data_IF_396749387092
#
_entry.id   IF_396749387092
#
_cell.length_a   1.000
_cell.length_b   1.000
_cell.length_c   1.000
_cell.angle_alpha   90.00
_cell.angle_beta   90.00
_cell.angle_gamma   90.00
#
_symmetry.space_group_name_H-M   'P 1'
#
loop_
_entity.id
_entity.type
_entity.pdbx_description
1 polymer ?
#
# COMPACT_ATOMS: atom_id res chain seq x y z
N UNK A 1 61.21 -27.73 -67.54
CA UNK A 1 60.00 -26.09 -67.32
C UNK A 1 59.17 -26.76 -66.35
N UNK A 2 59.44 -26.74 -65.03
CA UNK A 2 58.98 -27.06 -63.84
C UNK A 2 57.69 -26.03 -63.44
N UNK A 3 56.69 -25.73 -63.43
CA UNK A 3 55.48 -24.47 -63.15
C UNK A 3 55.12 -25.28 -61.82
N UNK A 4 55.58 -24.07 -60.94
CA UNK A 4 55.74 -24.09 -59.59
C UNK A 4 53.46 -23.39 -59.12
N UNK A 5 52.80 -24.49 -58.10
CA UNK A 5 51.69 -24.22 -58.02
C UNK A 5 51.32 -23.38 -56.52
N UNK A 6 51.28 -22.59 -56.28
CA UNK A 6 50.73 -21.62 -55.23
C UNK A 6 49.42 -21.65 -54.61
N UNK A 7 49.39 -22.49 -53.81
CA UNK A 7 48.03 -22.44 -52.88
C UNK A 7 48.25 -21.41 -52.04
N UNK A 8 47.27 -20.06 -52.15
CA UNK A 8 46.74 -19.24 -51.56
C UNK A 8 45.73 -20.06 -50.23
N UNK A 9 45.60 -20.21 -49.37
CA UNK A 9 45.19 -20.65 -48.25
C UNK A 9 44.36 -19.29 -47.87
N UNK A 10 43.36 -18.92 -47.78
CA UNK A 10 42.35 -18.55 -46.87
C UNK A 10 41.67 -18.25 -45.98
N UNK A 11 42.20 -17.87 -45.05
CA UNK A 11 41.73 -18.51 -43.06
C UNK A 11 40.20 -17.38 -43.59
N UNK A 12 39.52 -18.04 -43.25
CA UNK A 12 38.36 -17.19 -42.54
C UNK A 12 38.26 -17.30 -41.46
N UNK A 13 38.50 -15.91 -40.60
CA UNK A 13 38.30 -15.52 -39.19
C UNK A 13 36.48 -15.31 -39.50
N UNK A 14 36.04 -16.46 -38.55
CA UNK A 14 34.47 -16.08 -37.97
C UNK A 14 34.53 -15.26 -37.00
N UNK A 15 34.17 -14.03 -36.71
CA UNK A 15 34.12 -13.17 -35.57
C UNK A 15 32.21 -13.45 -34.85
N UNK A 16 32.43 -14.33 -33.84
CA UNK A 16 31.77 -14.70 -32.92
C UNK A 16 31.06 -13.61 -32.37
N UNK A 17 29.82 -12.91 -32.87
CA UNK A 17 29.64 -11.93 -31.87
C UNK A 17 28.92 -12.26 -30.40
N UNK A 18 29.47 -11.91 -29.67
CA UNK A 18 28.47 -12.60 -28.23
C UNK A 18 28.04 -11.56 -28.21
N UNK A 19 26.40 -11.78 -27.52
CA UNK A 19 25.58 -10.67 -27.73
C UNK A 19 25.94 -10.32 -26.38
N UNK A 20 25.96 -8.83 -25.99
CA UNK A 20 26.01 -7.72 -25.54
C UNK A 20 25.03 -7.78 -24.29
N UNK A 21 25.34 -7.85 -23.10
CA UNK A 21 24.57 -8.37 -22.05
C UNK A 21 23.92 -7.04 -22.07
N UNK A 22 22.64 -6.71 -21.77
CA UNK A 22 21.81 -5.95 -21.35
C UNK A 22 22.56 -5.26 -20.03
N UNK A 23 22.87 -4.82 -19.82
CA UNK A 23 22.73 -4.22 -18.29
C UNK A 23 21.13 -3.60 -17.54
N UNK A 24 20.95 -4.41 -17.12
CA UNK A 24 19.73 -4.36 -15.96
C UNK A 24 19.58 -3.87 -15.27
N UNK A 25 19.07 -2.37 -15.53
CA UNK A 25 19.19 -1.20 -15.02
C UNK A 25 19.09 -0.93 -13.56
N UNK A 26 19.36 -0.62 -12.70
CA UNK A 26 18.90 -1.40 -11.12
C UNK A 26 17.55 -0.75 -11.05
N UNK A 27 16.85 -1.06 -10.43
CA UNK A 27 15.60 -0.84 -9.92
C UNK A 27 15.48 0.06 -9.41
N UNK A 28 13.90 0.77 -9.73
CA UNK A 28 13.81 1.97 -9.31
C UNK A 28 13.78 2.12 -7.80
N UNK A 29 14.52 2.59 -7.38
CA UNK A 29 14.48 3.00 -5.68
C UNK A 29 12.91 3.86 -5.46
N UNK A 30 12.14 3.00 -4.03
CA UNK A 30 11.35 4.11 -3.55
C UNK A 30 12.20 5.70 -3.44
N UNK A 31 10.92 6.69 -3.76
CA UNK A 31 11.40 7.92 -3.90
C UNK A 31 10.71 8.85 -2.67
N UNK A 32 10.81 9.55 -1.54
CA UNK A 32 10.10 9.31 -0.82
C UNK A 32 9.71 11.41 -1.47
N UNK A 33 10.65 11.83 -1.89
CA UNK A 33 9.92 13.32 -2.58
C UNK A 33 8.98 12.92 -3.37
N UNK A 34 8.31 12.05 -4.14
CA UNK A 34 6.93 11.79 -5.20
C UNK A 34 6.68 11.03 -4.31
N UNK A 35 6.27 10.14 -2.84
CA UNK A 35 5.49 10.00 -2.02
C UNK A 35 4.89 11.20 -1.09
N UNK A 36 6.05 11.69 -0.76
CA UNK A 36 5.56 13.41 0.18
C UNK A 36 5.38 14.11 -1.34
N UNK A 37 4.92 14.39 -2.35
CA UNK A 37 4.25 15.48 -3.05
C UNK A 37 2.87 14.92 -3.33
N UNK A 38 2.57 13.58 -3.35
CA UNK A 38 1.10 13.36 -3.82
C UNK A 38 0.35 13.20 -2.06
N UNK A 39 0.84 12.93 -0.76
CA UNK A 39 0.44 13.30 0.13
C UNK A 39 0.14 15.03 0.44
N UNK A 40 1.24 15.80 -0.47
CA UNK A 40 0.90 17.68 -0.52
C UNK A 40 -0.20 17.16 -1.06
N UNK A 41 -0.72 17.08 -2.36
CA UNK A 41 -1.49 17.31 -2.90
C UNK A 41 -2.75 16.63 -2.56
N UNK A 42 -2.87 15.44 -1.91
CA UNK A 42 -4.18 15.46 -1.12
C UNK A 42 -4.85 16.21 -0.02
N UNK A 43 -3.44 16.55 0.51
CA UNK A 43 -3.70 17.76 1.98
C UNK A 43 -4.62 19.10 0.86
N UNK A 44 -3.89 19.91 0.04
CA UNK A 44 -4.34 20.43 -0.34
C UNK A 44 -5.48 20.69 -1.52
N UNK A 45 -6.17 19.08 -1.53
CA UNK A 45 -7.74 19.11 -2.27
C UNK A 45 -8.35 19.22 -0.54
N UNK A 46 -8.23 19.29 0.46
CA UNK A 46 -8.28 20.16 1.87
C UNK A 46 -9.46 18.33 2.66
N UNK A 47 -10.30 18.65 3.47
CA UNK A 47 -10.91 17.58 3.89
C UNK A 47 -11.52 16.60 2.88
N UNK A 48 -11.46 15.40 3.11
CA UNK A 48 -11.57 14.62 1.89
C UNK A 48 -12.91 13.37 2.49
N UNK A 49 -13.76 13.43 3.23
CA UNK A 49 -14.73 12.56 4.08
C UNK A 49 -15.42 11.83 2.73
N UNK A 50 -15.92 10.56 3.36
CA UNK A 50 -16.36 9.80 2.29
C UNK A 50 -17.44 10.36 1.60
N UNK A 51 -17.86 10.05 0.07
CA UNK A 51 -18.90 10.76 0.08
C UNK A 51 -18.90 12.04 -1.03
N UNK A 52 -17.97 12.81 -0.52
CA UNK A 52 -17.57 14.07 -0.56
C UNK A 52 -17.10 14.81 -2.19
N UNK A 53 -17.06 15.50 -2.54
CA UNK A 53 -16.78 16.13 -3.74
C UNK A 53 -14.88 16.55 -3.40
N UNK A 54 -14.71 16.58 -2.48
CA UNK A 54 -12.66 16.43 -2.73
C UNK A 54 -12.41 15.33 -2.61
N UNK A 55 -12.98 14.06 -2.29
CA UNK A 55 -12.81 12.60 -2.03
C UNK A 55 -12.76 12.37 -3.70
N UNK A 56 -14.21 12.75 -4.30
CA UNK A 56 -14.05 12.89 -5.38
C UNK A 56 -12.79 13.09 -6.52
N UNK A 57 -12.35 14.36 -5.75
CA UNK A 57 -11.22 15.25 -6.67
C UNK A 57 -9.97 14.06 -6.04
N UNK A 58 -10.00 13.98 -5.22
CA UNK A 58 -8.44 12.78 -4.92
C UNK A 58 -8.85 11.33 -5.46
N UNK A 59 -9.73 10.74 -5.89
CA UNK A 59 -9.82 9.98 -6.47
C UNK A 59 -9.48 9.98 -7.92
N UNK A 60 -9.53 11.17 -8.30
CA UNK A 60 -9.59 11.59 -10.17
C UNK A 60 -7.93 11.79 -10.28
N UNK A 61 -7.26 12.58 -9.06
CA UNK A 61 -5.96 13.08 -8.44
C UNK A 61 -4.94 11.09 -8.94
N UNK A 62 -5.33 10.25 -7.74
CA UNK A 62 -4.82 9.37 -7.84
C UNK A 62 -4.63 8.39 -9.02
N UNK A 63 -6.02 8.43 -9.72
CA UNK A 63 -6.41 7.70 -10.92
C UNK A 63 -5.30 8.47 -12.31
N UNK A 64 -5.37 9.62 -12.20
CA UNK A 64 -4.67 10.62 -13.14
C UNK A 64 -2.76 10.10 -12.99
N UNK A 65 -2.37 9.84 -11.67
CA UNK A 65 -1.13 9.76 -11.51
C UNK A 65 -0.72 8.17 -11.65
N UNK A 66 -1.22 7.58 -11.49
CA UNK A 66 -1.32 5.93 -11.79
C UNK A 66 -0.98 5.95 -13.22
N UNK A 67 -2.24 6.20 -14.04
CA UNK A 67 -2.14 6.18 -15.43
C UNK A 67 -0.82 7.12 -16.20
N UNK A 68 -0.25 8.43 -15.58
CA UNK A 68 0.97 8.84 -15.54
C UNK A 68 2.23 7.72 -15.25
N UNK A 69 2.11 7.01 -14.44
CA UNK A 69 3.05 5.74 -14.14
C UNK A 69 2.65 4.64 -15.39
N UNK A 70 1.78 4.32 -16.18
CA UNK A 70 1.43 3.77 -17.42
C UNK A 70 0.90 2.74 -16.16
N UNK A 71 -0.35 2.87 -14.85
CA UNK A 71 -0.49 1.78 -14.49
C UNK A 71 -2.09 2.22 -14.67
N UNK A 72 -2.48 0.99 -14.35
CA UNK A 72 -4.57 1.08 -14.44
C UNK A 72 -5.04 0.96 -13.36
N UNK A 73 -5.96 1.99 -12.99
CA UNK A 73 -6.87 1.45 -11.77
C UNK A 73 -8.32 1.17 -12.42
N UNK A 74 -8.81 0.35 -11.79
CA UNK A 74 -9.81 0.05 -11.78
C UNK A 74 -10.57 0.47 -10.44
N UNK A 75 -11.84 0.60 -10.50
CA UNK A 75 -12.95 1.31 -9.38
C UNK A 75 -13.52 0.10 -8.61
N UNK A 76 -13.83 0.53 -7.44
CA UNK A 76 -14.92 -0.73 -7.21
C UNK A 76 -16.26 -0.14 -6.45
N UNK A 77 -16.82 0.28 -7.47
CA UNK A 77 -17.83 1.38 -6.19
C UNK A 77 -19.26 0.61 -5.50
N UNK A 78 -19.58 0.99 -4.67
CA UNK A 78 -20.58 0.54 -3.55
C UNK A 78 -21.35 1.62 -3.06
N UNK A 79 -22.95 1.51 -2.53
CA UNK A 79 -23.40 1.73 -1.99
C UNK A 79 -23.43 1.24 -0.57
N UNK A 80 -23.10 1.91 0.65
CA UNK A 80 -23.71 1.75 2.12
C UNK A 80 -24.74 2.76 2.47
N UNK A 81 -25.51 2.03 3.31
CA UNK A 81 -26.46 2.85 4.75
C UNK A 81 -24.82 3.35 5.53
N UNK A 82 -25.20 4.47 6.30
CA UNK A 82 -24.20 5.22 7.01
C UNK A 82 -25.29 6.04 8.03
N UNK A 83 -24.47 6.54 9.20
CA UNK A 83 -25.20 7.25 10.29
C UNK A 83 -25.88 8.51 8.98
N UNK A 84 -25.22 9.23 8.33
CA UNK A 84 -25.62 10.30 7.90
C UNK A 84 -26.17 10.27 6.69
N UNK A 85 -27.00 8.89 6.23
CA UNK A 85 -27.84 8.10 5.47
C UNK A 85 -27.34 7.37 4.36
N UNK A 86 -27.25 7.31 2.91
CA UNK A 86 -27.26 6.36 1.77
C UNK A 86 -26.07 7.41 1.70
N UNK A 87 -24.45 6.71 1.58
CA UNK A 87 -23.48 7.18 0.96
C UNK A 87 -22.98 6.26 -0.36
N UNK A 88 -22.66 6.56 -1.47
CA UNK A 88 -21.77 6.36 -2.68
C UNK A 88 -20.32 6.24 -2.10
N UNK A 89 -19.40 5.10 -1.90
CA UNK A 89 -18.08 5.11 -1.93
C UNK A 89 -17.49 4.47 -3.18
N UNK A 90 -15.77 4.46 -3.07
CA UNK A 90 -15.23 3.48 -4.21
C UNK A 90 -13.87 3.04 -3.80
N UNK A 91 -13.53 2.07 -4.06
CA UNK A 91 -12.46 1.90 -3.81
C UNK A 91 -11.92 1.55 -5.05
N UNK A 92 -10.47 1.63 -4.60
CA UNK A 92 -9.38 1.71 -6.13
C UNK A 92 -8.56 1.00 -6.09
N UNK A 93 -8.37 -0.04 -7.03
CA UNK A 93 -7.72 -1.23 -7.27
C UNK A 93 -6.29 -1.01 -8.26
N UNK A 94 -4.96 -1.32 -8.08
CA UNK A 94 -4.26 -1.55 -9.23
C UNK A 94 -3.32 -2.27 -8.60
N UNK A 95 -2.93 -4.25 -9.87
CA UNK A 95 -2.58 -4.97 -10.28
C UNK A 95 -1.56 -4.63 -11.08
N UNK A 96 -0.70 -5.30 -10.04
CA UNK A 96 0.76 -5.83 -10.99
C UNK A 96 0.98 -7.39 -11.12
N UNK A 97 0.94 -8.04 -12.04
CA UNK A 97 0.83 -9.24 -11.82
C UNK A 97 1.93 -10.15 -12.01
N UNK A 98 1.91 -11.27 -11.02
CA UNK A 98 3.22 -11.89 -10.76
C UNK A 98 3.67 -13.26 -11.55
N UNK A 99 4.36 -13.91 -11.36
CA UNK A 99 3.95 -15.18 -11.73
C UNK A 99 2.80 -16.13 -11.36
N UNK A 100 2.07 -16.13 -10.00
CA UNK A 100 1.01 -16.68 -9.72
C UNK A 100 -0.33 -15.29 -9.92
N UNK A 101 -0.99 -16.31 -9.65
CA UNK A 101 -2.40 -15.52 -9.72
C UNK A 101 -3.27 -15.25 -8.36
N UNK A 102 -2.36 -15.83 -7.67
CA UNK A 102 -2.18 -15.53 -5.45
C UNK A 102 -1.79 -13.99 -5.48
N UNK A 103 -2.56 -13.27 -4.87
CA UNK A 103 -2.29 -12.13 -4.20
C UNK A 103 -1.81 -11.62 -2.97
N UNK A 104 -0.90 -10.79 -2.86
CA UNK A 104 -0.66 -9.83 -1.83
C UNK A 104 -1.03 -8.82 -1.69
N UNK A 105 -2.25 -8.45 -0.89
CA UNK A 105 -2.38 -7.32 -0.78
C UNK A 105 -1.89 -6.13 0.08
N UNK A 106 -1.86 -4.85 -0.31
CA UNK A 106 -0.71 -3.49 0.30
C UNK A 106 -2.28 -2.80 0.32
N UNK A 107 -2.39 -2.33 1.44
CA UNK A 107 -3.76 -1.24 1.34
C UNK A 107 -3.55 0.05 2.07
N UNK A 108 -4.19 0.68 1.97
CA UNK A 108 -4.45 1.82 3.19
C UNK A 108 -5.70 2.59 2.48
N UNK A 109 -6.14 3.75 3.47
CA UNK A 109 -7.38 4.36 3.36
C UNK A 109 -7.12 5.88 2.24
N UNK A 110 -7.83 5.89 1.86
CA UNK A 110 -7.92 7.61 0.84
C UNK A 110 -8.36 8.73 1.47
N UNK A 111 -10.12 8.38 2.25
CA UNK A 111 -10.51 9.00 3.06
C UNK A 111 -10.01 9.94 4.17
N UNK A 112 -10.71 11.17 4.54
CA UNK A 112 -10.86 11.75 6.09
C UNK A 112 -11.78 11.61 7.14
N UNK A 113 -11.90 11.42 8.41
CA UNK A 113 -12.75 12.05 9.20
C UNK A 113 -13.34 12.81 9.41
N UNK A 114 -14.74 13.12 9.36
CA UNK A 114 -15.54 14.02 9.16
C UNK A 114 -15.73 14.54 10.40
N UNK A 115 -15.09 15.99 10.61
CA UNK A 115 -15.58 16.61 11.69
C UNK A 115 -16.13 17.91 11.30
N UNK A 116 -16.99 18.59 11.84
CA UNK A 116 -17.63 19.64 12.19
C UNK A 116 -17.15 20.49 12.58
N UNK A 117 -16.53 21.21 13.80
CA UNK A 117 -16.09 21.95 14.83
C UNK A 117 -15.06 22.27 14.04
N UNK A 118 -14.26 21.83 13.19
CA UNK A 118 -12.53 21.91 12.88
C UNK A 118 -12.26 21.53 11.29
N UNK A 119 -11.44 22.17 10.73
CA UNK A 119 -10.61 21.82 9.65
C UNK A 119 -9.84 20.26 9.56
N UNK A 120 -10.22 19.16 8.80
CA UNK A 120 -9.10 17.79 9.43
C UNK A 120 -8.69 17.43 7.69
N UNK A 121 -7.02 18.10 8.13
CA UNK A 121 -7.14 17.34 6.15
C UNK A 121 -5.95 15.92 6.27
N UNK A 122 -6.26 15.33 7.13
CA UNK A 122 -5.34 14.00 7.85
C UNK A 122 -4.30 13.99 6.70
N UNK A 123 -3.42 14.11 7.62
CA UNK A 123 -2.09 14.23 6.14
C UNK A 123 -1.25 13.13 6.70
N UNK A 124 -1.36 12.95 8.20
CA UNK A 124 -0.63 11.23 8.26
C UNK A 124 -2.08 10.10 8.21
N UNK A 125 -2.66 11.05 8.26
CA UNK A 125 -4.49 10.25 8.48
C UNK A 125 -5.21 9.92 7.15
N UNK A 126 -5.01 9.07 6.54
CA UNK A 126 -5.71 8.94 5.15
C UNK A 126 -4.26 9.30 3.84
N UNK A 127 -3.85 10.56 4.34
CA UNK A 127 -2.98 10.71 3.08
C UNK A 127 -1.85 10.27 2.63
N UNK A 128 -0.67 9.60 3.95
CA UNK A 128 0.37 9.37 4.06
C UNK A 128 -0.11 7.43 3.35
N UNK A 129 -0.86 7.24 3.93
CA UNK A 129 -1.35 5.54 3.34
C UNK A 129 -1.78 5.49 1.55
N UNK A 130 -2.34 6.22 1.46
CA UNK A 130 -2.70 6.95 0.11
C UNK A 130 -1.46 6.87 -1.00
N UNK A 131 -0.50 7.82 -0.46
CA UNK A 131 0.84 8.36 -1.32
C UNK A 131 1.53 7.21 -1.14
N UNK A 132 1.95 6.56 0.07
CA UNK A 132 2.30 5.60 0.15
C UNK A 132 2.62 4.25 -1.26
N UNK A 133 1.01 3.79 -1.44
CA UNK A 133 0.52 3.22 -2.50
C UNK A 133 0.71 3.42 -3.56
N UNK A 134 0.88 4.88 -3.93
CA UNK A 134 0.89 5.33 -5.06
C UNK A 134 2.69 5.18 -5.69
N UNK A 135 3.76 5.44 -4.67
CA UNK A 135 4.89 5.14 -4.62
C UNK A 135 5.15 4.00 -5.04
N UNK A 136 5.40 3.00 -4.07
CA UNK A 136 5.23 1.59 -3.99
C UNK A 136 4.81 1.04 -5.43
N UNK A 137 3.25 1.31 -6.03
CA UNK A 137 2.71 0.58 -7.06
C UNK A 137 3.75 1.01 -8.08
N UNK A 138 4.26 2.18 -8.60
CA UNK A 138 5.30 2.44 -9.33
C UNK A 138 6.74 1.80 -9.48
N UNK A 139 6.77 1.59 -8.10
CA UNK A 139 8.39 1.43 -8.10
C UNK A 139 8.67 -0.16 -8.41
N UNK A 140 7.30 -0.85 -8.34
CA UNK A 140 7.29 -2.31 -7.88
C UNK A 140 6.69 -2.31 -9.50
N UNK A 141 6.22 -1.52 -10.12
CA UNK A 141 5.79 -2.13 -12.00
C UNK A 141 7.23 -2.70 -12.52
N UNK A 142 7.10 -3.74 -13.17
CA UNK A 142 7.77 -4.41 -14.00
C UNK A 142 9.12 -5.09 -13.10
N UNK A 143 9.02 -5.18 -11.45
CA UNK A 143 9.65 -5.88 -11.11
C UNK A 143 9.35 -7.31 -10.97
N UNK A 144 10.14 -8.24 -11.30
CA UNK A 144 9.78 -9.48 -11.09
C UNK A 144 9.33 -10.03 -9.53
N UNK A 145 8.19 -10.50 -9.41
CA UNK A 145 7.61 -10.96 -8.24
C UNK A 145 7.07 -12.13 -8.60
N UNK A 146 6.72 -13.45 -7.51
CA UNK A 146 5.92 -14.66 -7.78
C UNK A 146 4.53 -14.32 -7.16
N UNK A 147 3.78 -13.36 -6.52
CA UNK A 147 2.51 -13.41 -6.34
C UNK A 147 2.17 -12.12 -7.19
N UNK A 148 0.82 -12.07 -7.71
CA UNK A 148 -0.03 -10.74 -7.95
C UNK A 148 0.40 -9.55 -6.89
N UNK A 149 0.40 -8.71 -6.84
CA UNK A 149 0.82 -7.24 -5.98
C UNK A 149 -0.61 -6.77 -6.08
N UNK A 150 -1.23 -6.40 -5.54
CA UNK A 150 -2.71 -6.00 -5.53
C UNK A 150 -3.23 -4.60 -4.32
N UNK A 151 -2.46 -3.46 -4.86
CA UNK A 151 -2.94 -2.06 -4.16
C UNK A 151 -4.40 -1.64 -4.05
N UNK A 152 -4.89 -1.80 -3.08
CA UNK A 152 -6.32 -1.10 -2.92
C UNK A 152 -6.35 0.44 -1.94
N UNK A 153 -6.53 1.42 -2.66
CA UNK A 153 -6.87 2.29 -1.22
C UNK A 153 -8.64 2.09 -1.22
N UNK A 154 -8.63 2.36 -0.08
CA UNK A 154 -10.38 2.10 0.78
C UNK A 154 -10.42 3.29 0.75
N UNK A 155 -12.26 3.45 0.36
CA UNK A 155 -12.93 4.54 0.83
C UNK A 155 -13.89 3.98 1.78
N UNK A 156 -14.40 5.02 3.10
CA UNK A 156 -15.05 5.13 3.78
C UNK A 156 -14.79 4.18 5.01
N UNK A 157 -13.19 4.24 5.58
CA UNK A 157 -12.51 3.28 6.53
C UNK A 157 -13.05 4.06 7.91
N UNK A 158 -12.71 5.53 7.51
CA UNK A 158 -13.47 6.67 8.41
C UNK A 158 -15.21 6.36 9.21
N UNK A 159 -15.21 6.25 10.46
CA UNK A 159 -16.70 6.58 11.27
C UNK A 159 -17.47 8.00 10.31
N UNK A 160 -18.10 8.51 10.36
CA UNK A 160 -19.52 9.42 10.28
C UNK A 160 -19.64 10.44 11.35
N UNK A 161 -19.77 9.08 12.81
CA UNK A 161 -19.98 9.52 14.26
C UNK A 161 -18.53 10.40 14.26
N UNK A 162 -18.18 10.67 15.51
CA UNK A 162 -17.23 10.67 16.30
C UNK A 162 -16.30 9.93 16.64
N UNK A 163 -16.78 8.73 17.50
CA UNK A 163 -16.38 7.96 17.93
C UNK A 163 -16.65 6.82 17.15
N UNK A 164 -15.74 5.85 16.83
CA UNK A 164 -16.27 4.05 15.96
C UNK A 164 -17.35 3.33 16.96
N UNK A 165 -17.41 3.55 18.23
CA UNK A 165 -18.81 3.02 18.51
C UNK A 165 -19.73 3.83 18.85
N UNK A 166 -19.68 4.68 18.42
CA UNK A 166 -20.87 6.16 18.52
C UNK A 166 -22.00 5.58 18.10
N UNK A 167 -21.97 5.35 17.07
CA UNK A 167 -23.20 5.11 15.98
C UNK A 167 -23.46 3.38 15.90
N UNK A 168 -24.86 3.16 15.89
CA UNK A 168 -25.16 1.95 15.47
C UNK A 168 -25.83 1.80 13.49
N UNK A 169 -24.70 1.37 13.06
CA UNK A 169 -25.56 0.72 11.45
C UNK A 169 -26.35 0.01 11.43
N UNK A 170 -27.22 -0.34 10.37
CA UNK A 170 -27.81 -1.51 10.59
C UNK A 170 -27.41 -2.28 9.61
N UNK A 171 -26.22 -2.18 8.81
CA UNK A 171 -25.35 -2.76 7.81
C UNK A 171 -23.68 -3.30 8.31
N UNK A 172 -23.65 -2.66 10.03
CA UNK A 172 -22.52 -3.57 10.99
C UNK A 172 -21.70 -2.12 11.39
N UNK A 173 -20.67 -1.85 11.94
CA UNK A 173 -20.04 -0.69 12.60
C UNK A 173 -20.07 0.65 11.43
N UNK A 174 -20.00 1.92 11.92
CA UNK A 174 -19.34 2.88 11.39
C UNK A 174 -18.50 3.05 11.20
N UNK A 175 -17.50 2.28 10.76
CA UNK A 175 -16.41 2.62 10.06
C UNK A 175 -15.91 1.29 8.70
N UNK A 176 -14.83 1.13 8.28
CA UNK A 176 -13.95 0.26 7.61
C UNK A 176 -14.98 -0.20 6.26
N UNK A 177 -15.75 0.54 5.68
CA UNK A 177 -16.73 0.49 4.49
C UNK A 177 -16.28 -0.43 3.81
N UNK A 178 -15.27 0.02 2.93
CA UNK A 178 -14.41 -0.07 1.87
C UNK A 178 -14.06 -1.30 1.96
N UNK A 179 -12.91 -1.60 3.17
CA UNK A 179 -12.47 -3.23 3.49
C UNK A 179 -13.59 -4.28 3.44
N UNK A 180 -15.11 -3.97 4.31
CA UNK A 180 -15.80 -5.00 4.75
C UNK A 180 -16.33 -5.26 3.37
N UNK A 181 -16.65 -4.66 2.45
CA UNK A 181 -17.15 -4.27 0.80
C UNK A 181 -16.39 -5.53 -0.04
N UNK A 182 -14.99 -5.09 0.46
CA UNK A 182 -13.79 -5.58 -0.29
C UNK A 182 -13.77 -7.22 -0.26
N UNK A 183 -13.88 -7.44 1.25
CA UNK A 183 -14.02 -9.14 1.60
C UNK A 183 -15.11 -9.62 1.32
N UNK A 184 -16.48 -8.67 1.09
CA UNK A 184 -17.77 -9.29 0.78
C UNK A 184 -17.90 -9.76 -0.45
N UNK A 185 -17.24 -8.69 -1.01
CA UNK A 185 -17.08 -9.37 -2.66
C UNK A 185 -15.94 -10.45 -3.44
N UNK A 186 -15.19 -10.64 -2.99
CA UNK A 186 -13.62 -11.43 -2.76
C UNK A 186 -14.57 -12.68 -2.38
N UNK A 187 -15.07 -13.06 -1.44
CA UNK A 187 -16.36 -13.89 -0.61
C UNK A 187 -17.67 -14.45 -1.91
N UNK A 188 -18.06 -13.54 -2.14
CA UNK A 188 -19.06 -14.24 -3.24
C UNK A 188 -18.29 -14.12 -4.82
N UNK A 189 -17.52 -13.47 -5.35
CA UNK A 189 -16.30 -14.39 -6.37
C UNK A 189 -15.76 -15.60 -6.04
N UNK A 190 -16.01 -16.51 -4.95
CA UNK A 190 -15.11 -16.91 -4.23
C UNK A 190 -13.42 -16.92 -4.74
N UNK A 191 -13.22 -16.18 -4.63
CA UNK A 191 -11.58 -15.29 -4.48
C UNK A 191 -10.65 -14.89 -3.08
N UNK A 192 -11.31 -15.25 -1.69
CA UNK A 192 -10.67 -14.81 -0.79
C UNK A 192 -9.39 -15.74 -0.73
N UNK A 193 -9.38 -17.09 -1.05
CA UNK A 193 -8.49 -18.24 -1.29
C UNK A 193 -7.21 -17.32 -1.90
N UNK A 194 -7.42 -16.65 -2.99
CA UNK A 194 -5.81 -16.23 -3.57
C UNK A 194 -5.74 -15.04 -3.13
N UNK A 195 -6.21 -14.78 -1.84
CA UNK A 195 -5.59 -13.66 -0.82
C UNK A 195 -4.82 -14.47 -0.29
N UNK A 196 -3.51 -14.39 -0.13
CA UNK A 196 -2.11 -15.17 0.93
C UNK A 196 -1.94 -14.08 2.00
N UNK A 197 -1.67 -13.02 2.12
CA UNK A 197 -1.34 -12.17 2.99
C UNK A 197 -2.47 -10.50 2.40
N UNK A 198 -2.30 -9.55 3.65
CA UNK A 198 -2.95 -8.02 3.24
C UNK A 198 -1.58 -7.12 4.40
N UNK A 199 -1.24 -6.32 3.68
CA UNK A 199 -0.05 -5.18 4.34
C UNK A 199 -1.30 -4.16 4.62
N UNK A 200 -1.58 -3.61 5.98
CA UNK A 200 -1.98 -2.34 5.89
C UNK A 200 -1.18 -1.08 5.80
N UNK A 201 -1.28 0.38 5.47
CA UNK A 201 -0.46 1.19 5.96
C UNK A 201 -1.69 2.40 6.37
N UNK A 202 -1.01 2.44 7.49
CA UNK A 202 -2.34 3.77 8.39
C UNK A 202 -1.42 4.61 8.55
N UNK A 203 -1.56 5.85 8.98
CA UNK A 203 -1.00 6.87 9.66
C UNK A 203 0.62 6.71 9.75
N UNK A 204 1.39 6.33 8.40
CA UNK A 204 2.61 5.96 8.36
C UNK A 204 3.81 7.47 7.81
N UNK A 205 3.01 8.88 8.21
CA UNK A 205 3.65 10.17 7.36
C UNK A 205 4.27 10.84 8.88
N UNK A 206 3.40 10.32 10.34
CA UNK A 206 4.24 11.10 11.46
C UNK A 206 5.94 11.43 11.08
N UNK A 207 6.36 12.87 11.38
CA UNK A 207 7.59 13.03 11.51
C UNK A 207 8.49 12.28 12.78
N UNK A 208 7.81 12.21 13.55
CA UNK A 208 8.49 11.11 14.66
C UNK A 208 7.91 9.69 14.63
N UNK A 209 7.43 9.08 13.56
CA UNK A 209 7.40 7.72 13.07
C UNK A 209 7.20 6.58 13.98
N UNK A 210 6.55 5.77 14.69
CA UNK A 210 6.70 5.05 15.57
C UNK A 210 5.61 4.08 15.20
N UNK A 211 6.46 2.91 14.73
CA UNK A 211 4.92 2.11 14.42
C UNK A 211 5.73 0.81 15.48
N UNK A 212 4.16 0.26 16.25
CA UNK A 212 4.35 -0.93 17.34
C UNK A 212 3.22 -2.23 16.97
N UNK A 213 3.79 -4.03 16.84
CA UNK A 213 3.49 -4.26 16.95
C UNK A 213 1.90 -4.51 16.87
N UNK A 214 0.71 -5.30 16.11
CA UNK A 214 0.12 -5.48 16.11
C UNK A 214 -0.14 -7.04 16.54
N UNK A 215 -0.85 -7.12 17.87
CA UNK A 215 -0.85 -8.44 18.21
C UNK A 215 -2.74 -9.13 18.10
N UNK A 216 -3.51 -8.24 18.00
CA UNK A 216 -5.00 -8.80 17.60
C UNK A 216 -5.68 -9.36 16.67
N UNK A 217 -5.09 -8.71 15.51
CA UNK A 217 -5.67 -8.64 14.36
C UNK A 217 -4.38 -9.44 13.77
N UNK A 218 -2.81 -8.88 13.37
CA UNK A 218 -1.77 -9.58 12.74
C UNK A 218 -1.36 -10.83 13.32
N UNK A 219 -0.68 -11.19 11.73
CA UNK A 219 -0.47 -12.79 11.75
C UNK A 219 1.14 -12.69 12.44
N UNK A 220 1.42 -13.05 13.57
CA UNK A 220 2.98 -13.27 14.01
C UNK A 220 3.85 -13.12 13.17
N UNK A 221 3.85 -14.26 12.00
CA UNK A 221 4.91 -14.50 11.12
C UNK A 221 5.57 -13.07 10.30
N UNK A 222 3.99 -12.17 9.70
CA UNK A 222 4.31 -10.81 9.13
C UNK A 222 5.00 -10.14 10.31
N UNK A 223 5.05 -9.37 11.07
CA UNK A 223 5.55 -9.10 12.63
C UNK A 223 6.71 -9.00 12.65
N UNK A 224 6.98 -10.33 12.55
CA UNK A 224 8.12 -11.19 12.61
C UNK A 224 8.87 -10.75 11.17
N UNK A 225 8.85 -10.67 9.78
CA UNK A 225 9.82 -10.75 8.72
C UNK A 225 9.77 -8.99 8.46
N UNK A 226 8.79 -8.26 9.10
CA UNK A 226 8.67 -6.72 8.96
C UNK A 226 9.74 -6.25 9.55
N UNK A 227 9.40 -6.38 11.12
CA UNK A 227 10.53 -5.85 11.98
C UNK A 227 11.60 -6.63 11.97
N UNK A 228 12.14 -7.88 12.03
CA UNK A 228 13.42 -8.11 11.58
C UNK A 228 14.16 -7.47 10.40
N UNK A 229 13.37 -7.41 9.48
CA UNK A 229 14.06 -6.79 7.91
C UNK A 229 14.32 -5.27 8.39
N UNK A 230 13.22 -4.19 9.43
CA UNK A 230 13.29 -2.85 9.95
C UNK A 230 14.96 -2.91 10.67
N UNK A 231 15.13 -3.84 11.57
CA UNK A 231 16.44 -4.00 12.10
C UNK A 231 17.81 -4.24 11.84
N UNK A 232 17.24 -5.15 10.63
CA UNK A 232 18.51 -5.12 9.70
C UNK A 232 18.81 -3.98 8.55
N UNK A 233 18.05 -3.31 8.45
CA UNK A 233 18.21 -1.60 8.16
C UNK A 233 18.54 -0.85 9.01
N UNK A 234 18.76 -1.14 9.82
CA UNK A 234 18.79 -0.07 11.24
C UNK A 234 17.59 1.16 11.51
N UNK A 235 16.44 0.87 11.11
CA UNK A 235 15.30 1.14 11.22
C UNK A 235 14.88 0.84 12.62
N UNK A 236 15.40 0.78 13.20
CA UNK A 236 14.58 0.11 15.00
C UNK A 236 14.14 0.50 15.83
N UNK A 237 14.46 2.20 15.45
CA UNK A 237 13.71 3.20 16.42
C UNK A 237 12.77 3.63 15.52
N UNK A 238 12.33 3.35 14.48
CA UNK A 238 10.89 3.79 14.00
C UNK A 238 9.89 2.61 14.10
N UNK A 239 10.05 1.04 14.03
CA UNK A 239 9.87 -0.13 14.12
C UNK A 239 10.15 -0.56 15.36
N UNK A 240 9.60 -0.23 16.44
CA UNK A 240 9.35 -0.36 17.80
C UNK A 240 9.26 -1.50 18.10
N UNK A 241 9.62 -2.39 19.10
CA UNK A 241 9.60 -3.87 19.28
C UNK A 241 8.87 -3.94 20.57
N UNK A 242 7.78 -3.16 20.76
CA UNK A 242 6.30 -3.20 21.50
C UNK A 242 5.13 -3.74 20.64
N UNK A 243 3.92 -4.42 21.72
CA UNK A 243 3.02 -4.68 21.64
C UNK A 243 2.45 -2.92 21.29
N UNK A 244 1.37 -2.75 19.97
CA UNK A 244 0.46 -1.80 19.80
C UNK A 244 -1.04 -2.25 18.77
N UNK A 245 -1.58 -3.03 19.82
CA UNK A 245 -3.08 -3.49 19.50
C UNK A 245 -3.81 -1.83 19.02
N UNK A 246 -4.73 -1.96 17.93
CA UNK A 246 -5.12 -0.65 17.70
C UNK A 246 -6.93 -0.79 17.54
N UNK A 247 -6.98 -2.22 17.94
CA UNK A 247 -8.77 -2.05 18.73
C UNK A 247 -9.83 -2.52 17.14
N UNK A 248 -9.30 -2.88 16.09
CA UNK A 248 -9.65 -2.82 14.61
C UNK A 248 -9.44 -1.68 13.52
N UNK A 249 -9.10 -1.84 12.13
CA UNK A 249 -8.85 -1.16 11.16
C UNK A 249 -9.33 -2.38 9.97
N UNK A 250 -8.93 -1.32 8.72
CA UNK A 250 -9.06 -1.98 7.46
C UNK A 250 -8.39 -3.63 7.28
N UNK A 251 -7.54 -4.00 8.16
CA UNK A 251 -7.37 -5.12 7.94
C UNK A 251 -7.70 -5.99 9.07
N UNK A 252 -8.89 -5.82 10.37
CA UNK A 252 -9.64 -6.65 10.61
C UNK A 252 -10.81 -7.95 9.84
N UNK A 253 -11.44 -7.13 8.49
CA UNK A 253 -12.64 -7.66 8.34
C UNK A 253 -11.36 -8.93 7.08
N UNK A 254 -10.53 -8.63 6.43
CA UNK A 254 -9.27 -9.70 6.37
C UNK A 254 -9.04 -10.60 7.23
N UNK A 255 -8.25 -10.37 8.12
CA UNK A 255 -7.95 -11.57 9.74
C UNK A 255 -9.52 -12.50 10.02
N UNK A 256 -10.48 -11.62 10.12
CA UNK A 256 -11.54 -12.54 10.41
C UNK A 256 -12.35 -13.29 9.01
N UNK A 257 -11.84 -13.44 8.23
CA UNK A 257 -11.83 -13.92 6.84
C UNK A 257 -11.22 -15.02 6.80
N UNK A 258 -9.66 -15.17 7.82
CA UNK A 258 -8.64 -16.06 7.68
C UNK A 258 -7.52 -15.99 6.71
N UNK A 259 -7.67 -14.83 6.55
CA UNK A 259 -6.23 -14.29 5.40
C UNK A 259 -5.19 -13.62 6.86
N UNK A 260 -3.89 -13.74 6.56
CA UNK A 260 -2.88 -13.45 7.43
C UNK A 260 -2.50 -11.59 6.47
N UNK A 261 -2.40 -11.03 8.07
CA UNK A 261 -2.91 -9.43 7.94
C UNK A 261 -1.32 -8.87 8.88
N UNK A 262 -1.07 -7.73 8.39
CA UNK A 262 -0.56 -6.90 9.61
C UNK A 262 -0.74 -5.23 9.52
N UNK A 263 -0.56 -4.68 10.19
CA UNK A 263 -0.60 -3.43 10.03
C UNK A 263 0.17 -2.77 10.50
N UNK A 264 0.79 -1.51 9.75
CA UNK A 264 1.75 -0.80 9.80
C UNK A 264 0.88 0.61 10.33
N UNK A 265 1.13 0.80 11.61
CA UNK A 265 0.40 2.09 11.80
C UNK A 265 0.92 2.62 13.33
N UNK A 266 0.82 4.29 13.31
CA UNK A 266 1.02 5.08 14.37
C UNK A 266 0.41 5.60 15.10
N UNK A 267 -0.48 4.98 15.81
CA UNK A 267 -1.79 4.83 16.66
C UNK A 267 -0.99 5.43 18.23
N UNK A 268 -0.24 5.13 18.59
CA UNK A 268 -0.20 5.05 20.28
C UNK A 268 1.19 6.58 20.01
N UNK A 269 1.77 6.82 18.98
CA UNK A 269 2.95 8.11 19.31
C UNK A 269 2.74 9.23 18.56
N UNK A 270 1.36 9.06 17.46
CA UNK A 270 0.76 10.36 16.67
C UNK A 270 -0.28 11.20 17.64
N UNK A 271 0.19 12.25 18.33
CA UNK A 271 -0.81 12.72 19.37
C UNK A 271 -1.73 14.25 18.29
N UNK A 272 -1.21 13.97 17.04
CA UNK A 272 -2.08 15.14 16.66
C UNK A 272 -2.90 14.04 15.57
N UNK A 273 -3.45 12.38 16.21
CA UNK A 273 -4.61 12.04 15.33
C UNK A 273 -5.57 13.41 15.88
N UNK A 274 -6.78 12.55 14.92
CA UNK A 274 -8.03 13.32 15.20
C UNK A 274 -8.00 14.58 15.54
N UNK A 275 -7.08 15.33 14.94
CA UNK A 275 -6.75 16.70 15.49
C UNK A 275 -6.87 17.60 14.50
N UNK A 276 -7.07 19.14 14.47
CA UNK A 276 -6.75 19.90 13.42
C UNK A 276 -5.09 20.15 12.91
N UNK A 277 -4.01 19.58 13.56
CA UNK A 277 -3.12 19.47 13.66
C UNK A 277 -2.27 18.37 12.72
N UNK A 278 -2.87 16.99 12.44
CA UNK A 278 -2.86 16.28 11.53
C UNK A 278 -2.22 17.18 9.75
N UNK A 279 -1.62 18.04 9.62
CA UNK A 279 -1.43 18.78 8.59
C UNK A 279 0.42 18.51 8.14
N UNK A 280 0.32 19.02 6.87
CA UNK A 280 1.94 18.91 6.65
C UNK A 280 3.15 19.62 7.48
N UNK A 281 2.84 19.65 8.63
CA UNK A 281 3.94 20.49 9.20
C UNK A 281 4.36 19.44 10.59
N UNK A 282 3.31 18.23 10.43
CA UNK A 282 3.85 16.81 11.64
C UNK A 282 4.04 15.65 11.06
N UNK A 283 4.18 15.86 9.24
CA UNK A 283 4.53 14.74 8.61
C UNK A 283 6.05 14.90 7.80
N UNK A 284 6.50 14.12 7.51
CA UNK A 284 7.68 14.11 6.74
C UNK A 284 8.05 13.12 5.78
N UNK A 285 8.91 13.49 4.53
CA UNK A 285 9.08 12.73 3.35
C UNK A 285 10.24 11.57 4.21
N UNK A 286 10.83 11.58 4.90
CA UNK A 286 11.51 10.57 6.19
C UNK A 286 10.96 9.24 6.53
N UNK A 287 10.08 9.76 7.35
CA UNK A 287 9.00 8.49 7.47
C UNK A 287 8.66 7.72 6.61
N UNK A 288 8.24 8.19 5.08
CA UNK A 288 7.52 7.73 3.67
C UNK A 288 8.42 6.90 3.53
N UNK A 289 10.16 7.51 3.39
CA UNK A 289 11.34 6.43 2.90
C UNK A 289 11.42 5.30 3.80
N UNK A 290 11.33 5.30 5.36
CA UNK A 290 11.86 3.84 6.29
C UNK A 290 11.07 3.20 5.93
N UNK A 291 9.72 3.49 5.36
CA UNK A 291 8.61 2.29 5.71
C UNK A 291 8.33 1.96 4.21
N UNK A 292 8.51 2.34 3.10
CA UNK A 292 9.10 2.26 1.81
C UNK A 292 10.24 1.28 1.64
N UNK A 293 11.63 1.62 1.95
CA UNK A 293 12.59 0.56 1.89
C UNK A 293 12.41 -0.37 2.84
N UNK A 294 11.92 -0.38 3.88
CA UNK A 294 11.52 -1.96 4.74
C UNK A 294 10.53 -2.74 4.10
N UNK A 295 9.38 -2.21 3.52
CA UNK A 295 8.24 -2.45 3.24
C UNK A 295 8.65 -3.36 1.75
N UNK A 296 9.52 -2.77 0.85
CA UNK A 296 10.01 -3.19 -0.53
C UNK A 296 10.82 -4.43 -0.06
N UNK A 297 11.72 -3.94 1.18
CA UNK A 297 12.99 -5.40 1.30
C UNK A 297 12.16 -6.20 1.82
N UNK A 298 10.88 -6.27 2.54
CA UNK A 298 10.35 -7.27 3.18
C UNK A 298 9.17 -8.03 2.11
N UNK A 299 9.05 -8.43 1.33
CA UNK A 299 8.29 -8.48 0.01
C UNK A 299 8.84 -9.71 0.08
N UNK A 300 10.07 -9.91 -0.64
CA UNK A 300 10.58 -11.16 -1.24
C UNK A 300 11.05 -12.28 -0.30
N UNK A 301 11.22 -11.96 1.08
CA UNK A 301 10.83 -12.72 2.37
C UNK A 301 9.54 -13.31 2.35
N UNK A 302 8.62 -12.61 2.84
CA UNK A 302 7.02 -12.62 2.64
C UNK A 302 6.56 -13.60 1.63
N UNK A 303 7.14 -13.46 0.50
CA UNK A 303 6.52 -14.65 -0.51
C UNK A 303 7.44 -15.39 -0.56
N UNK A 304 8.70 -15.49 -0.12
CA UNK A 304 9.56 -16.76 -0.19
C UNK A 304 8.43 -17.79 1.75
N UNK A 305 7.74 -16.99 2.72
CA UNK A 305 7.36 -17.86 3.39
C UNK A 305 6.18 -18.17 2.93
N UNK A 306 5.27 -17.75 2.28
CA UNK A 306 4.07 -17.77 1.31
C UNK A 306 4.35 -19.25 0.48
N UNK A 307 5.16 -19.18 -0.18
CA UNK A 307 5.35 -20.80 -1.05
C UNK A 307 5.80 -21.75 -0.05
N UNK A 308 6.09 -21.45 1.10
CA UNK A 308 6.65 -23.17 1.56
C UNK A 308 5.61 -23.03 2.53
N UNK A 309 4.10 -22.88 3.04
CA UNK A 309 3.43 -23.18 3.30
C UNK A 309 2.53 -24.13 2.53
N UNK A 310 2.86 -24.85 2.46
CA UNK A 310 2.27 -26.20 1.22
C UNK A 310 1.47 -27.01 1.91
#
# INVERSE_FOLDING_TARGET
MLRRLSCLVILLSSMVMLPAAQSRGSAPAFDSAKAYEHLRQMVLIGPRPAGSAALHSTRAYITKQMAAAGLTVQEMPFTVQTPIGSVNMVNLVVRLPGRRTDRILITGHYDTKLFRDFTFVGASDGASSAAMLMELARVLKGQPHEFTYEFVWFDGEEAFCRDWDECKNPDGPDNTYGSRYYVSAARKANALSSIKAMILLDMVGARNLKLRKDGEFAAAWLNDIVWATAKKMNHGSTFIDLPGDVGGDDHEPFSKAGIPTIDLIDLHDYPEWHTKDDDLNHVAAGSLQIVGDVLIASLPEIEKRLMTQR
#
